data_IF_146442332375
#
_entry.id   IF_146442332375
#
_cell.length_a   1.000
_cell.length_b   1.000
_cell.length_c   1.000
_cell.angle_alpha   90.00
_cell.angle_beta   90.00
_cell.angle_gamma   90.00
#
_symmetry.space_group_name_H-M   'P 1'
#
loop_
_entity.id
_entity.type
_entity.pdbx_description
1 polymer ?
#
# COMPACT_ATOMS: atom_id res chain seq x y z
N UNK A 1 28.45 30.96 -9.75
CA UNK A 1 28.24 30.74 -8.85
C UNK A 1 27.24 30.25 -7.29
N UNK A 2 26.69 31.15 -7.32
CA UNK A 2 25.34 31.02 -6.57
C UNK A 2 24.15 30.63 -7.41
N UNK A 3 23.92 31.18 -8.20
CA UNK A 3 23.16 30.74 -9.42
C UNK A 3 23.24 29.57 -9.82
N UNK A 4 24.27 28.72 -9.64
CA UNK A 4 24.65 27.01 -10.20
C UNK A 4 24.97 26.50 -8.93
N UNK A 5 24.76 26.76 -7.64
CA UNK A 5 24.57 26.51 -6.54
C UNK A 5 23.02 26.17 -6.64
N UNK A 6 22.16 27.19 -6.63
CA UNK A 6 20.71 27.08 -6.42
C UNK A 6 20.02 25.94 -7.44
N UNK A 7 20.70 25.96 -8.53
CA UNK A 7 20.33 25.10 -9.73
C UNK A 7 20.42 23.28 -9.20
N UNK A 8 21.34 23.33 -8.74
CA UNK A 8 21.97 22.13 -8.19
C UNK A 8 21.04 21.65 -7.08
N UNK A 9 21.13 22.05 -6.27
CA UNK A 9 19.88 22.05 -4.68
C UNK A 9 18.57 21.83 -5.02
N UNK A 10 18.03 22.67 -6.27
CA UNK A 10 16.55 22.40 -6.85
C UNK A 10 16.74 20.67 -7.11
N UNK A 11 18.25 20.64 -8.95
CA UNK A 11 17.64 19.26 -9.31
C UNK A 11 18.04 18.39 -8.17
N UNK A 12 18.40 17.50 -7.09
CA UNK A 12 18.18 17.18 -5.65
C UNK A 12 17.31 17.08 -5.62
N UNK A 13 16.37 18.23 -5.09
CA UNK A 13 15.21 18.01 -4.28
C UNK A 13 14.23 17.26 -5.61
N UNK A 14 14.37 17.63 -6.22
CA UNK A 14 13.60 17.27 -7.70
C UNK A 14 13.34 15.94 -7.85
N UNK A 15 15.05 15.23 -7.83
CA UNK A 15 15.02 14.06 -7.76
C UNK A 15 14.54 13.28 -6.76
N UNK A 16 15.23 13.31 -5.71
CA UNK A 16 14.22 13.04 -4.40
C UNK A 16 12.56 12.88 -4.43
N UNK A 17 12.27 13.69 -4.86
CA UNK A 17 10.84 13.50 -4.49
C UNK A 17 10.06 12.63 -5.90
N UNK A 18 11.04 12.80 -7.22
CA UNK A 18 10.84 11.76 -8.37
C UNK A 18 11.06 10.08 -7.52
N UNK A 19 11.98 10.02 -6.94
CA UNK A 19 12.56 8.67 -6.28
C UNK A 19 11.47 7.95 -5.68
N UNK A 20 11.22 9.50 -4.90
CA UNK A 20 10.02 8.77 -3.63
C UNK A 20 8.65 8.04 -4.47
N UNK A 21 8.08 8.76 -5.46
CA UNK A 21 6.97 9.20 -6.28
C UNK A 21 6.92 7.46 -7.00
N UNK A 22 7.81 7.14 -7.69
CA UNK A 22 8.14 5.90 -8.40
C UNK A 22 8.23 4.82 -7.18
N UNK A 23 9.11 5.00 -6.56
CA UNK A 23 8.88 3.80 -5.68
C UNK A 23 7.56 3.51 -4.57
N UNK A 24 6.70 4.88 -4.27
CA UNK A 24 5.47 4.72 -4.21
C UNK A 24 4.81 3.82 -4.83
N UNK A 25 4.84 4.46 -5.86
CA UNK A 25 3.51 3.59 -7.17
C UNK A 25 3.81 2.61 -7.35
N UNK A 26 5.33 1.81 -7.53
CA UNK A 26 5.74 0.76 -7.41
C UNK A 26 5.38 -0.50 -6.45
N UNK A 27 5.33 0.13 -5.35
CA UNK A 27 4.57 -0.80 -4.04
C UNK A 27 3.45 -0.57 -3.92
N UNK A 28 2.34 0.39 -4.38
CA UNK A 28 0.93 0.09 -4.45
C UNK A 28 0.88 -0.47 -5.60
N UNK A 29 1.33 -0.83 -6.80
CA UNK A 29 0.92 -1.33 -7.92
C UNK A 29 1.29 -3.02 -7.27
N UNK A 30 2.02 -3.51 -6.10
CA UNK A 30 2.64 -4.79 -5.79
C UNK A 30 1.55 -4.82 -5.07
N UNK A 31 0.81 -4.22 -4.27
CA UNK A 31 0.07 -4.38 -3.08
C UNK A 31 -1.29 -4.75 -3.37
N UNK A 32 -1.73 -3.97 -4.79
CA UNK A 32 -2.75 -4.03 -5.43
C UNK A 32 -2.98 -5.92 -5.80
N UNK A 33 -1.67 -6.47 -6.62
CA UNK A 33 -1.55 -7.57 -7.31
C UNK A 33 -1.26 -8.68 -6.38
N UNK A 34 -0.93 -8.32 -4.96
CA UNK A 34 -0.95 -8.92 -3.56
C UNK A 34 -2.53 -9.45 -3.44
N UNK A 35 -3.40 -8.38 -3.19
CA UNK A 35 -4.72 -8.67 -2.83
C UNK A 35 -5.54 -9.28 -4.21
N UNK A 36 -5.45 -8.56 -5.18
CA UNK A 36 -5.75 -9.65 -6.47
C UNK A 36 -5.45 -11.41 -6.35
N UNK A 37 -4.13 -11.39 -5.89
CA UNK A 37 -3.97 -13.05 -5.89
C UNK A 37 -4.58 -13.36 -4.39
N UNK A 38 -4.23 -12.58 -3.17
CA UNK A 38 -5.21 -13.17 -2.76
C UNK A 38 -6.82 -13.55 -2.65
N UNK A 39 -7.48 -12.37 -3.28
CA UNK A 39 -9.00 -12.82 -3.40
C UNK A 39 -9.27 -13.94 -4.57
N UNK A 40 -8.10 -14.34 -4.99
CA UNK A 40 -8.18 -15.43 -6.28
C UNK A 40 -8.30 -16.93 -5.59
N UNK A 41 -7.17 -16.57 -4.76
CA UNK A 41 -6.86 -18.08 -3.58
C UNK A 41 -7.84 -18.42 -2.55
N UNK A 42 -8.76 -17.32 -2.47
CA UNK A 42 -9.87 -17.16 -1.72
C UNK A 42 -10.97 -18.31 -2.49
N UNK A 43 -11.45 -17.59 -3.48
CA UNK A 43 -12.47 -18.34 -4.42
C UNK A 43 -12.17 -20.00 -4.58
N UNK A 44 -10.60 -20.24 -4.60
CA UNK A 44 -10.02 -21.81 -4.84
C UNK A 44 -9.93 -22.42 -4.01
N UNK A 45 -10.91 -21.76 -2.50
CA UNK A 45 -10.65 -22.46 -1.46
C UNK A 45 -9.04 -22.64 -0.48
N UNK A 46 -8.10 -22.16 -1.47
CA UNK A 46 -6.82 -21.96 -0.67
C UNK A 46 -6.16 -20.98 0.22
N UNK A 47 -6.84 -21.35 1.71
CA UNK A 47 -7.04 -19.59 2.64
C UNK A 47 -5.27 -20.00 3.05
N UNK A 48 -4.77 -20.92 3.26
CA UNK A 48 -3.06 -20.96 3.35
C UNK A 48 -2.76 -19.72 2.51
N UNK A 49 -2.93 -20.21 1.07
CA UNK A 49 -2.07 -19.37 0.24
C UNK A 49 -2.53 -18.08 0.29
N UNK A 50 -3.59 -17.80 0.36
CA UNK A 50 -4.59 -16.29 0.65
C UNK A 50 -3.69 -15.67 1.57
N UNK A 51 -3.65 -16.24 2.75
CA UNK A 51 -2.94 -15.99 4.21
C UNK A 51 -1.56 -15.03 3.84
N UNK A 52 -0.52 -16.12 2.66
CA UNK A 52 0.54 -15.47 3.06
C UNK A 52 0.56 -14.46 1.86
N UNK A 53 0.05 -14.18 0.99
CA UNK A 53 -0.50 -12.82 0.02
C UNK A 53 -1.12 -11.53 1.02
N UNK A 54 -1.69 -11.72 1.89
CA UNK A 54 -2.56 -10.68 3.10
C UNK A 54 -1.04 -10.15 3.95
N UNK A 55 -0.42 -11.34 4.36
CA UNK A 55 0.98 -11.17 4.89
C UNK A 55 2.06 -10.42 3.92
N UNK A 56 2.02 -10.99 2.93
CA UNK A 56 3.06 -9.96 1.87
C UNK A 56 2.64 -8.57 1.63
N UNK A 57 0.95 -8.65 0.88
CA UNK A 57 0.60 -7.33 1.36
C UNK A 57 0.78 -6.25 2.44
N UNK A 58 0.85 -6.22 4.09
CA UNK A 58 0.65 -6.15 4.70
C UNK A 58 1.98 -5.45 4.77
N UNK A 59 3.22 -6.14 5.00
CA UNK A 59 4.82 -5.73 4.95
C UNK A 59 4.76 -4.62 3.82
N UNK A 60 4.14 -4.71 2.87
CA UNK A 60 4.69 -3.72 1.74
C UNK A 60 3.70 -2.49 1.59
N UNK A 61 2.08 -2.65 2.32
CA UNK A 61 1.77 -1.32 2.70
C UNK A 61 2.53 -0.60 4.06
N UNK A 62 3.23 -1.13 5.25
CA UNK A 62 3.92 -0.15 6.37
C UNK A 62 5.28 -0.02 5.37
N UNK A 63 5.41 -0.10 4.43
CA UNK A 63 6.69 0.25 3.77
C UNK A 63 6.29 1.80 2.46
N UNK A 64 5.29 1.57 2.29
CA UNK A 64 4.16 2.50 1.42
C UNK A 64 4.10 3.92 2.64
N UNK A 65 3.49 3.45 3.74
CA UNK A 65 3.31 4.28 4.56
C UNK A 65 4.40 5.40 5.02
N UNK A 66 5.54 4.17 5.58
CA UNK A 66 6.91 4.91 5.85
C UNK A 66 7.35 5.68 4.95
N UNK A 67 7.52 5.33 3.39
CA UNK A 67 8.09 6.45 2.22
C UNK A 67 6.96 7.84 2.03
N UNK A 68 5.89 7.01 1.96
CA UNK A 68 5.07 8.67 1.62
C UNK A 68 4.68 9.50 2.78
N UNK A 69 5.03 9.09 3.84
CA UNK A 69 4.69 9.75 5.05
C UNK A 69 5.56 10.79 4.89
N UNK A 70 6.60 11.11 4.29
CA UNK A 70 7.40 11.73 3.86
C UNK A 70 7.38 12.86 2.78
N UNK A 71 6.27 12.96 2.15
CA UNK A 71 5.87 13.71 1.06
C UNK A 71 3.94 13.89 1.22
N UNK A 72 3.78 15.18 1.73
CA UNK A 72 2.44 14.72 2.20
C UNK A 72 1.34 14.30 0.61
N UNK A 73 1.60 14.59 -0.59
CA UNK A 73 1.35 14.77 -1.50
C UNK A 73 0.94 13.35 -2.08
N UNK A 74 2.04 12.78 -1.70
CA UNK A 74 1.88 11.10 -2.08
C UNK A 74 1.03 10.40 -0.99
N UNK A 75 1.33 10.63 0.16
CA UNK A 75 0.16 10.13 1.15
C UNK A 75 -1.30 10.31 0.52
N UNK A 76 -1.74 11.27 -0.15
CA UNK A 76 -3.00 11.02 -0.50
C UNK A 76 -3.02 10.96 -1.81
N UNK A 77 -1.85 10.26 -2.60
CA UNK A 77 -2.03 10.04 -4.13
C UNK A 77 -3.26 8.98 -4.32
N UNK A 78 -3.60 9.21 -5.22
CA UNK A 78 -4.76 7.93 -5.70
C UNK A 78 -4.28 6.61 -5.80
N UNK A 79 -3.04 6.21 -6.20
CA UNK A 79 -2.29 5.15 -6.31
C UNK A 79 -2.00 4.29 -5.48
N UNK A 80 -1.81 4.89 -4.35
CA UNK A 80 -1.35 4.72 -2.28
C UNK A 80 -3.04 4.44 -1.67
N UNK A 81 -3.86 5.37 -2.28
CA UNK A 81 -5.24 5.11 -1.90
C UNK A 81 -5.87 4.16 -1.99
N UNK A 82 -5.79 3.79 -3.48
CA UNK A 82 -6.11 2.62 -4.05
C UNK A 82 -5.99 1.32 -3.47
N UNK A 83 -4.31 1.45 -3.70
CA UNK A 83 -3.38 0.19 -2.68
C UNK A 83 -4.20 -0.44 -1.23
N UNK A 84 -4.27 0.66 -0.60
CA UNK A 84 -4.75 0.97 0.84
C UNK A 84 -6.39 0.55 0.81
N UNK A 85 -7.25 0.79 -0.13
CA UNK A 85 -8.36 0.00 -0.43
C UNK A 85 -8.48 -1.46 -0.68
N UNK A 86 -7.57 -1.79 -1.57
CA UNK A 86 -7.90 -3.35 -2.13
C UNK A 86 -7.02 -4.13 -0.64
N UNK A 87 -6.45 -3.84 -0.43
CA UNK A 87 -5.39 -4.32 0.79
C UNK A 87 -6.60 -4.44 1.79
N UNK A 88 -7.25 -3.62 2.47
CA UNK A 88 -8.50 -3.73 2.90
C UNK A 88 -9.64 -4.57 3.01
N UNK A 89 -10.19 -4.33 1.43
CA UNK A 89 -10.69 -5.18 0.78
C UNK A 89 -10.77 -6.78 0.56
N UNK A 90 -9.18 -7.42 0.24
CA UNK A 90 -8.79 -8.33 0.46
C UNK A 90 -8.34 -9.08 2.26
N UNK A 91 -8.21 -8.21 3.03
CA UNK A 91 -8.49 -8.38 4.18
C UNK A 91 -9.85 -8.57 4.59
N UNK A 92 -10.42 -7.81 4.65
CA UNK A 92 -12.55 -8.34 4.87
C UNK A 92 -12.78 -9.17 4.31
N UNK A 93 -12.50 -9.50 3.00
CA UNK A 93 -12.95 -10.61 1.95
C UNK A 93 -12.23 -12.05 3.10
N UNK A 94 -11.39 -12.28 3.29
CA UNK A 94 -10.62 -13.17 3.63
C UNK A 94 -11.21 -13.49 4.71
N UNK A 95 -10.76 -12.58 6.06
CA UNK A 95 -11.81 -12.90 7.23
C UNK A 95 -13.36 -13.60 7.22
N UNK A 96 -13.89 -12.68 6.32
CA UNK A 96 -15.31 -13.27 6.01
C UNK A 96 -15.44 -14.76 5.48
N UNK A 97 -14.63 -15.00 5.12
CA UNK A 97 -14.77 -16.44 4.41
C UNK A 97 -14.00 -17.67 5.24
N UNK A 98 -13.16 -17.15 5.80
CA UNK A 98 -13.11 -18.09 7.18
C UNK A 98 -14.17 -18.05 8.53
N UNK A 99 -14.07 -16.57 9.10
CA UNK A 99 -14.76 -16.55 10.38
C UNK A 99 -16.22 -16.83 9.91
N UNK A 100 -16.58 -16.35 8.86
CA UNK A 100 -18.47 -17.06 8.34
C UNK A 100 -19.22 -16.04 9.03
N UNK A 101 -18.51 -15.39 9.53
CA UNK A 101 -19.46 -13.70 10.62
C UNK A 101 -18.57 -12.23 9.76
N UNK A 102 -18.99 -11.41 9.59
CA UNK A 102 -18.32 -9.77 10.13
C UNK A 102 -19.31 -9.33 11.46
N UNK A 103 -18.33 -9.32 12.71
CA UNK A 103 -18.83 -8.00 13.23
C UNK A 103 -17.99 -7.66 12.56
N UNK A 104 -18.43 -6.40 12.09
CA UNK A 104 -17.86 -4.98 11.79
C UNK A 104 -17.34 -3.95 12.48
N UNK A 105 -15.73 -4.54 13.12
CA UNK A 105 -14.62 -3.80 13.90
C UNK A 105 -13.80 -2.93 13.21
N UNK A 106 -14.27 -2.50 12.03
CA UNK A 106 -13.08 -1.83 11.20
C UNK A 106 -12.19 -0.75 11.78
N UNK A 107 -12.27 -0.43 12.95
CA UNK A 107 -12.02 0.84 12.83
C UNK A 107 -10.72 0.92 13.84
N UNK A 108 -10.54 -0.21 14.64
CA UNK A 108 -9.37 0.29 15.56
C UNK A 108 -8.55 -1.01 15.31
N UNK A 109 -8.25 -2.00 14.12
CA UNK A 109 -7.60 -2.89 14.11
C UNK A 109 -6.37 -2.35 12.84
N UNK A 110 -6.89 -1.84 12.23
CA UNK A 110 -6.16 -1.19 10.61
C UNK A 110 -5.43 0.04 10.80
N UNK A 111 -5.21 0.61 11.92
CA UNK A 111 -4.09 1.51 12.21
C UNK A 111 -3.93 2.67 11.05
N UNK A 112 -5.39 3.34 11.17
CA UNK A 112 -5.66 4.33 10.28
C UNK A 112 -6.23 5.55 11.51
N UNK A 113 -5.37 6.19 11.39
CA UNK A 113 -5.39 7.81 12.15
C UNK A 113 -3.74 7.62 12.51
#
# INVERSE_FOLDING_TARGET
>A
MFEEENLNNLNESFNELNKIREESLTISREIVQLSSKCIRSIHRNNFEIALNYIESASEKLIKLKQISKKVSEISYAGYVLDAEREYVEAVLFYKFEVLKYIHLVIFKELGTL
#
